data_IF_294343530584
#
_entry.id   IF_294343530584
#
_cell.length_a   1.000
_cell.length_b   1.000
_cell.length_c   1.000
_cell.angle_alpha   90.00
_cell.angle_beta   90.00
_cell.angle_gamma   90.00
#
_symmetry.space_group_name_H-M   'P 1'
#
loop_
_entity.id
_entity.type
_entity.pdbx_description
1 polymer ?
#
# COMPACT_ATOMS: atom_id res chain seq x y z
N UNK A 1 -3.06 -13.35 25.06
CA UNK A 1 -4.20 -12.45 24.24
C UNK A 1 -5.43 -12.92 24.32
N UNK A 2 -6.06 -11.98 24.35
CA UNK A 2 -7.60 -12.27 24.16
C UNK A 2 -8.38 -11.76 23.39
N UNK A 3 -9.44 -12.30 22.86
CA UNK A 3 -9.80 -11.59 21.48
C UNK A 3 -10.71 -10.74 20.91
N UNK A 4 -11.06 -9.82 22.70
CA UNK A 4 -11.39 -8.37 22.88
C UNK A 4 -10.91 -7.49 22.32
N UNK A 5 -9.31 -7.31 21.78
CA UNK A 5 -8.56 -6.62 21.75
C UNK A 5 -7.81 -6.42 20.20
N UNK A 6 -8.42 -7.06 19.63
CA UNK A 6 -8.23 -7.70 18.21
C UNK A 6 -8.84 -7.00 17.37
N UNK A 7 -8.69 -6.34 16.18
CA UNK A 7 -9.48 -5.45 14.91
C UNK A 7 -9.30 -6.40 13.83
N UNK A 8 -9.97 -6.18 12.75
CA UNK A 8 -9.61 -6.56 11.55
C UNK A 8 -8.37 -5.64 10.67
N UNK A 9 -7.30 -6.27 10.28
CA UNK A 9 -6.47 -5.43 9.55
C UNK A 9 -7.05 -4.82 8.44
N UNK A 10 -8.01 -5.01 7.78
CA UNK A 10 -8.58 -4.49 6.67
C UNK A 10 -9.69 -3.06 6.91
N UNK A 11 -10.56 -3.44 7.60
CA UNK A 11 -11.90 -2.36 7.81
C UNK A 11 -11.81 -2.20 9.19
N UNK A 12 -10.97 -2.67 10.38
CA UNK A 12 -11.19 -1.98 11.28
C UNK A 12 -12.14 -2.83 12.77
N UNK A 13 -12.98 -3.51 11.84
CA UNK A 13 -13.78 -4.16 13.23
C UNK A 13 -13.29 -4.87 13.53
N UNK A 14 -13.66 -4.79 14.98
CA UNK A 14 -13.47 -5.87 15.87
C UNK A 14 -13.61 -7.64 16.22
N UNK A 15 -12.87 -8.17 16.61
CA UNK A 15 -13.07 -9.49 16.29
C UNK A 15 -13.16 -10.25 17.28
N UNK A 16 -13.57 -10.01 18.48
CA UNK A 16 -14.17 -10.68 19.77
C UNK A 16 -14.77 -11.86 19.52
N UNK A 17 -15.79 -12.07 18.50
CA UNK A 17 -16.34 -13.18 18.20
C UNK A 17 -15.64 -14.44 17.55
N UNK A 18 -14.39 -14.15 17.17
CA UNK A 18 -13.74 -14.67 16.72
C UNK A 18 -12.98 -15.76 17.37
N UNK A 19 -13.07 -17.09 17.33
CA UNK A 19 -11.88 -18.16 17.90
C UNK A 19 -10.39 -18.00 17.90
N UNK A 20 -9.61 -18.20 18.79
CA UNK A 20 -8.17 -18.14 18.73
C UNK A 20 -7.70 -19.41 19.05
N UNK A 21 -6.31 -20.12 18.44
CA UNK A 21 -5.78 -19.28 16.80
C UNK A 21 -6.72 -19.05 16.06
N UNK A 22 -6.81 -18.07 15.26
CA UNK A 22 -7.04 -17.97 13.92
C UNK A 22 -6.99 -19.20 12.93
N UNK A 23 -8.42 -19.83 12.43
CA UNK A 23 -8.54 -20.72 12.00
C UNK A 23 -7.89 -20.14 10.54
N UNK A 24 -7.01 -21.32 9.43
CA UNK A 24 -6.97 -20.55 8.07
C UNK A 24 -7.87 -20.30 7.32
N UNK A 25 -9.11 -20.33 7.74
CA UNK A 25 -10.30 -20.16 7.24
C UNK A 25 -11.26 -18.98 7.72
N UNK A 26 -10.58 -18.60 8.98
CA UNK A 26 -11.37 -17.13 9.51
C UNK A 26 -11.33 -16.55 8.53
N UNK A 27 -12.51 -15.95 8.76
CA UNK A 27 -13.11 -14.53 8.07
C UNK A 27 -13.75 -13.08 8.84
N UNK A 28 -13.37 -11.72 8.52
CA UNK A 28 -14.10 -11.01 9.25
C UNK A 28 -15.41 -11.25 8.64
N UNK A 29 -16.77 -10.93 10.19
CA UNK A 29 -17.31 -10.90 9.58
C UNK A 29 -18.22 -9.70 8.72
N UNK A 30 -17.60 -8.90 8.88
CA UNK A 30 -17.94 -6.97 8.43
C UNK A 30 -17.46 -7.25 6.95
N UNK A 31 -15.75 -7.39 6.54
CA UNK A 31 -15.52 -7.39 5.35
C UNK A 31 -15.60 -8.26 4.35
N UNK A 32 -15.45 -9.28 5.18
CA UNK A 32 -15.35 -11.21 4.35
C UNK A 32 -14.01 -11.48 4.25
N UNK A 33 -12.54 -10.26 4.52
CA UNK A 33 -11.32 -11.18 4.10
C UNK A 33 -10.56 -12.02 5.11
N UNK A 34 -10.14 -12.41 4.68
CA UNK A 34 -9.19 -13.38 5.33
C UNK A 34 -8.47 -13.11 6.77
N UNK A 35 -8.45 -13.54 7.52
CA UNK A 35 -7.74 -13.13 9.35
C UNK A 35 -6.48 -14.21 9.31
N UNK A 36 -6.13 -14.98 8.81
CA UNK A 36 -4.92 -16.00 8.43
C UNK A 36 -4.16 -15.88 7.59
N UNK A 37 -3.53 -14.03 7.65
CA UNK A 37 -2.81 -13.72 6.84
C UNK A 37 -1.81 -12.61 7.58
N UNK A 38 -0.57 -12.98 6.64
CA UNK A 38 0.72 -12.26 6.99
C UNK A 38 0.31 -10.85 7.61
N UNK A 39 -0.63 -9.67 7.12
CA UNK A 39 -1.27 -8.39 8.08
C UNK A 39 -1.19 -8.35 9.07
N UNK A 40 -1.98 -9.52 9.23
CA UNK A 40 -2.92 -9.64 10.94
C UNK A 40 -1.80 -10.36 11.76
N UNK A 41 -0.93 -10.65 11.46
CA UNK A 41 0.39 -11.11 12.29
C UNK A 41 1.33 -10.04 13.21
N UNK A 42 2.03 -10.68 14.24
CA UNK A 42 3.04 -9.40 15.09
C UNK A 42 4.31 -9.19 14.15
N UNK A 43 4.82 -10.30 13.52
CA UNK A 43 5.70 -11.00 12.95
C UNK A 43 6.32 -10.18 11.49
N UNK A 44 4.79 -9.45 11.27
CA UNK A 44 5.02 -8.79 9.76
C UNK A 44 5.09 -7.21 10.00
N UNK A 45 6.25 -7.01 9.35
CA UNK A 45 6.92 -5.51 9.28
C UNK A 45 7.49 -5.84 7.60
N UNK A 46 7.02 -4.53 7.03
CA UNK A 46 7.73 -4.60 5.77
C UNK A 46 8.97 -4.16 5.45
N UNK A 47 10.12 -3.52 6.76
CA UNK A 47 11.02 -3.25 6.92
C UNK A 47 12.28 -4.17 7.01
N UNK A 48 12.18 -5.59 7.28
CA UNK A 48 12.75 -6.71 7.47
C UNK A 48 12.62 -7.67 6.03
N UNK A 49 13.62 -8.60 5.54
CA UNK A 49 13.50 -9.64 5.07
C UNK A 49 12.24 -10.17 4.41
N UNK A 50 11.60 -10.37 3.76
CA UNK A 50 10.69 -11.16 3.52
C UNK A 50 9.52 -10.81 4.06
N UNK A 51 9.61 -9.61 4.60
CA UNK A 51 8.32 -9.00 5.23
C UNK A 51 7.77 -9.49 6.55
N UNK A 52 9.29 -10.78 7.73
CA UNK A 52 8.41 -11.25 8.45
C UNK A 52 9.83 -10.98 9.55
N UNK A 53 9.56 -11.26 10.54
CA UNK A 53 10.70 -11.31 11.91
C UNK A 53 11.25 -12.72 12.15
N UNK A 54 9.97 -13.27 12.03
CA UNK A 54 10.34 -14.65 12.53
C UNK A 54 11.17 -15.57 11.28
N UNK A 55 12.39 -15.93 11.81
CA UNK A 55 13.69 -16.46 10.63
C UNK A 55 13.15 -17.41 9.76
N UNK A 56 12.59 -18.36 10.97
CA UNK A 56 12.01 -19.75 10.25
C UNK A 56 10.72 -19.84 9.47
N UNK A 57 9.61 -19.12 9.86
CA UNK A 57 8.87 -19.05 8.89
C UNK A 57 8.90 -19.12 7.02
N UNK A 58 8.08 -19.83 6.87
CA UNK A 58 7.81 -19.52 5.48
C UNK A 58 7.19 -18.76 4.82
N UNK A 59 8.46 -18.38 3.65
CA UNK A 59 8.29 -17.25 3.29
C UNK A 59 6.83 -17.14 1.84
N UNK A 60 5.74 -16.25 2.36
CA UNK A 60 4.54 -16.10 1.81
C UNK A 60 4.54 -15.15 0.75
N UNK A 61 3.85 -15.22 -0.45
CA UNK A 61 4.33 -14.01 -1.49
C UNK A 61 3.21 -12.84 -1.20
N UNK A 62 2.07 -13.25 -0.88
CA UNK A 62 0.65 -12.01 -0.87
C UNK A 62 0.45 -12.58 0.56
N UNK A 63 0.71 -11.33 1.18
CA UNK A 63 0.78 -11.03 2.51
C UNK A 63 -0.72 -10.85 2.91
N UNK A 64 -1.45 -10.55 2.35
CA UNK A 64 -3.34 -9.88 2.81
C UNK A 64 -3.81 -11.19 1.92
N UNK A 65 -3.46 -12.75 1.25
CA UNK A 65 -4.61 -13.57 1.30
C UNK A 65 -4.19 -14.92 2.45
N UNK A 66 -5.23 -15.82 2.56
CA UNK A 66 -4.99 -16.63 3.32
C UNK A 66 -3.96 -17.77 2.87
N UNK A 67 -2.91 -18.12 4.06
CA UNK A 67 -1.55 -18.74 3.89
C UNK A 67 -1.93 -19.55 5.10
N UNK A 68 -0.69 -20.85 5.24
CA UNK A 68 -0.39 -21.69 5.70
C UNK A 68 0.33 -21.89 6.89
N UNK A 69 0.86 -20.57 7.24
CA UNK A 69 2.29 -20.03 8.23
C UNK A 69 1.76 -20.52 9.66
N UNK A 70 2.55 -21.62 9.92
CA UNK A 70 1.80 -21.72 11.55
C UNK A 70 2.59 -21.03 13.15
N UNK A 71 3.18 -19.91 12.31
CA UNK A 71 3.77 -19.11 13.36
C UNK A 71 3.03 -17.64 13.33
N UNK A 72 1.87 -17.99 12.93
CA UNK A 72 0.64 -16.82 13.00
C UNK A 72 0.90 -16.36 14.20
N UNK A 73 0.91 -15.18 14.89
CA UNK A 73 0.45 -14.58 15.83
C UNK A 73 -0.31 -13.41 15.81
N UNK A 74 -1.52 -13.46 16.04
CA UNK A 74 -2.74 -12.06 16.14
C UNK A 74 -1.83 -10.39 16.61
N UNK A 75 -2.08 -9.71 16.18
CA UNK A 75 -1.35 -8.39 16.86
C UNK A 75 -2.52 -7.77 16.78
N UNK A 76 -2.68 -6.79 17.53
CA UNK A 76 -4.12 -5.65 17.99
C UNK A 76 -3.81 -4.18 17.45
N UNK A 77 -2.41 -3.94 16.69
CA UNK A 77 -1.78 -3.02 15.70
C UNK A 77 -2.10 -3.35 14.54
N UNK A 78 -2.31 -4.44 13.89
CA UNK A 78 -2.70 -4.83 12.58
C UNK A 78 -3.66 -3.42 11.88
N UNK A 79 -4.34 -3.20 12.27
CA UNK A 79 -5.29 -2.45 11.85
C UNK A 79 -4.84 -1.09 11.61
N UNK A 80 -4.32 -0.15 11.19
CA UNK A 80 -3.79 1.00 10.87
C UNK A 80 -4.75 1.84 9.86
N UNK A 81 -5.55 2.88 11.16
CA UNK A 81 -6.56 3.68 10.63
C UNK A 81 -5.85 4.53 9.28
N UNK A 82 -6.11 4.78 8.24
CA UNK A 82 -5.76 5.94 7.04
C UNK A 82 -6.13 7.20 7.82
N UNK A 83 -5.46 7.64 8.26
CA UNK A 83 -5.31 9.49 8.96
C UNK A 83 -5.74 10.10 7.31
N UNK A 84 -7.12 10.65 6.77
CA UNK A 84 -7.12 11.68 6.15
C UNK A 84 -6.08 12.83 5.81
N UNK A 85 -5.92 13.37 7.28
CA UNK A 85 -5.27 14.58 7.80
C UNK A 85 -4.26 14.57 6.83
N UNK A 86 -2.97 13.72 7.02
CA UNK A 86 -1.67 13.45 6.85
C UNK A 86 -1.75 13.64 5.20
N UNK A 87 -2.59 12.80 4.85
CA UNK A 87 -2.60 12.80 3.07
C UNK A 87 -3.33 14.07 2.39
N UNK A 88 -3.79 14.78 3.22
CA UNK A 88 -4.45 15.63 1.97
C UNK A 88 -3.59 16.83 2.30
N UNK A 89 -2.96 16.96 3.90
CA UNK A 89 -1.42 18.21 3.91
C UNK A 89 -0.64 17.79 3.34
N UNK A 90 0.17 16.87 3.05
CA UNK A 90 1.19 16.31 2.12
C UNK A 90 0.20 16.51 0.93
N UNK A 91 -0.87 16.04 0.85
CA UNK A 91 -0.68 16.47 -1.13
C UNK A 91 -0.47 18.01 -1.35
N UNK A 92 -0.90 18.85 -0.52
CA UNK A 92 -1.47 20.14 -0.49
C UNK A 92 0.08 20.99 -0.72
N UNK A 93 0.72 20.25 0.35
CA UNK A 93 2.12 20.81 0.38
C UNK A 93 2.64 20.48 -0.99
N UNK A 94 3.09 19.22 -1.59
CA UNK A 94 3.42 18.79 -2.80
C UNK A 94 2.77 19.70 -3.98
N UNK A 95 1.92 19.95 -4.12
CA UNK A 95 0.86 21.06 -5.00
C UNK A 95 1.44 22.30 -4.57
N UNK A 96 1.67 22.52 -3.63
CA UNK A 96 2.80 24.01 -3.70
C UNK A 96 3.79 23.98 -4.15
N UNK A 97 4.06 22.97 -4.14
CA UNK A 97 6.16 22.83 -3.93
C UNK A 97 6.01 22.99 -5.66
N UNK A 98 5.19 22.13 -6.20
CA UNK A 98 5.10 21.52 -7.84
C UNK A 98 4.07 22.90 -8.62
N UNK A 99 3.94 24.21 -7.90
CA UNK A 99 2.72 24.83 -8.58
C UNK A 99 1.70 24.55 -9.24
N UNK A 100 0.79 23.43 -8.49
CA UNK A 100 -0.16 22.14 -9.16
C UNK A 100 -1.31 23.12 -8.52
N UNK A 101 -1.00 23.68 -7.40
CA UNK A 101 -2.56 24.36 -6.70
C UNK A 101 -3.41 25.86 -7.18
N UNK A 102 -3.11 26.27 -7.84
CA UNK A 102 -4.05 26.93 -8.57
C UNK A 102 -4.86 26.84 -9.91
N UNK A 103 -5.89 26.96 -10.12
CA UNK A 103 -6.77 27.15 -11.09
C UNK A 103 -6.35 28.00 -12.50
N UNK A 104 -5.56 27.79 -12.74
CA UNK A 104 -5.50 28.10 -14.28
C UNK A 104 -5.02 27.28 -15.42
N UNK A 105 -6.22 26.99 -16.32
CA UNK A 105 -6.25 26.34 -17.03
C UNK A 105 -5.53 27.50 -18.51
N UNK A 106 -4.33 27.37 -17.79
CA UNK A 106 -3.53 28.10 -19.10
C UNK A 106 -2.84 26.79 -19.85
N UNK A 107 -3.99 26.32 -20.69
CA UNK A 107 -3.89 25.34 -21.84
C UNK A 107 -2.77 26.37 -22.55
N UNK A 108 -1.60 25.59 -22.63
CA UNK A 108 -0.53 26.07 -23.40
C UNK A 108 -1.06 25.51 -25.02
N UNK A 109 -1.93 25.85 -25.55
CA UNK A 109 -1.60 26.24 -26.95
C UNK A 109 -0.66 26.58 -26.95
N UNK A 110 0.75 26.19 -27.03
CA UNK A 110 1.93 26.53 -28.08
C UNK A 110 2.38 25.33 -28.38
N UNK A 111 1.53 24.91 -29.66
CA UNK A 111 2.33 23.63 -30.18
C UNK A 111 3.70 24.79 -31.05
N UNK A 112 4.92 24.18 -30.80
CA UNK A 112 6.03 24.99 -31.32
C UNK A 112 5.56 24.53 -33.16
N UNK A 113 5.81 25.07 -33.74
CA UNK A 113 5.73 24.94 -35.35
C UNK A 113 6.30 23.86 -35.64
N UNK A 114 5.32 22.83 -35.73
CA UNK A 114 6.03 21.25 -35.73
C UNK A 114 7.55 21.02 -36.18
N UNK A 115 7.87 21.99 -37.67
CA UNK A 115 8.82 21.95 -37.89
C UNK A 115 10.06 22.55 -36.77
N UNK A 116 10.27 22.96 -35.57
CA UNK A 116 10.61 23.15 -34.22
C UNK A 116 10.75 22.15 -34.10
N UNK A 117 9.84 21.29 -33.47
CA UNK A 117 9.87 20.04 -32.56
C UNK A 117 10.58 19.52 -33.39
N UNK A 118 10.20 19.19 -34.52
CA UNK A 118 11.18 18.19 -35.39
C UNK A 118 12.57 18.56 -35.74
N UNK A 119 12.82 19.62 -35.51
CA UNK A 119 14.22 20.01 -35.60
C UNK A 119 15.33 19.60 -34.29
N UNK A 120 14.34 19.81 -33.32
CA UNK A 120 15.18 19.63 -31.88
C UNK A 120 15.14 18.29 -31.59
N UNK A 121 14.21 17.25 -32.29
CA UNK A 121 14.33 16.13 -31.95
C UNK A 121 15.30 15.21 -32.75
N UNK A 122 15.93 15.89 -34.11
CA UNK A 122 16.56 15.20 -35.21
C UNK A 122 18.32 15.98 -34.30
N UNK A 123 18.42 16.84 -33.92
CA UNK A 123 19.28 17.55 -33.35
C UNK A 123 19.33 16.72 -31.60
N UNK A 124 18.40 15.82 -31.36
CA UNK A 124 18.77 15.16 -29.67
C UNK A 124 18.76 13.84 -30.58
N UNK A 125 18.31 13.51 -31.57
CA UNK A 125 18.60 11.87 -31.76
C UNK A 125 18.97 11.39 -32.96
N UNK A 126 19.56 12.38 -33.84
CA UNK A 126 20.02 11.94 -35.12
C UNK A 126 21.41 11.71 -35.66
N UNK A 127 22.43 11.55 -34.77
CA UNK A 127 23.42 10.58 -34.81
C UNK A 127 23.72 9.34 -34.64
N UNK A 128 23.36 8.55 -35.38
CA UNK A 128 23.97 7.24 -35.95
C UNK A 128 23.51 7.21 -37.00
N UNK A 129 24.02 8.14 -38.14
CA UNK A 129 24.28 7.18 -39.28
C UNK A 129 25.80 7.38 -40.29
N UNK A 130 26.02 6.55 -39.68
CA UNK A 130 27.59 6.52 -40.00
C UNK A 130 28.41 4.83 -39.94
#
# INVERSE_FOLDING_TARGET
>A
MKPEDLSCWKCGTSLKDILLPFSRMSKCKSCQTDLHVCKMCEFYDTTVNNSCREPVAEKVTDKTRKNFCGYLQPSETAHQAKSTSHASDSKQQLDALFGLGSEEKSNPTGEPPEDEARRKLEELFGKDKK
#
